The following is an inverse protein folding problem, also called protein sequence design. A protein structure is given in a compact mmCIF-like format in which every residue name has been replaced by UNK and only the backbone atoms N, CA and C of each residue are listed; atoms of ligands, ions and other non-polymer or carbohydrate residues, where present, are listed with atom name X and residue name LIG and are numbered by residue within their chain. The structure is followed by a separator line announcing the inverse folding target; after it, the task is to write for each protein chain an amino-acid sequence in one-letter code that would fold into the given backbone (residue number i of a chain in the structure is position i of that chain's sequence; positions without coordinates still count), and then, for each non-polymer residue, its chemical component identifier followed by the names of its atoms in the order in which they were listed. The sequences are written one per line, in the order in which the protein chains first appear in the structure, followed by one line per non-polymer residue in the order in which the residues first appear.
data_IF_855186102046
#
_entry.id   IF_855186102046
#
_cell.length_a   1.000
_cell.length_b   1.000
_cell.length_c   1.000
_cell.angle_alpha   90.00
_cell.angle_beta   90.00
_cell.angle_gamma   90.00
#
_symmetry.space_group_name_H-M   'P 1'
#
loop_
_entity.id
_entity.type
_entity.pdbx_description
1 polymer ?
#
# COMPACT_ATOMS: atom_id res chain seq x y z
N UNK A 1 8.16 19.85 13.40
CA UNK A 1 6.85 19.67 14.59
C UNK A 1 5.84 19.19 13.84
N UNK A 2 5.00 19.65 12.61
CA UNK A 2 4.10 19.31 11.86
C UNK A 2 4.28 18.50 10.89
N UNK A 3 5.51 18.36 10.10
CA UNK A 3 5.91 17.30 9.17
C UNK A 3 6.28 16.48 9.97
N UNK A 4 7.36 16.02 10.98
CA UNK A 4 7.56 14.95 11.63
C UNK A 4 6.38 14.29 12.03
N UNK A 5 5.23 14.77 12.47
CA UNK A 5 3.70 14.06 12.69
C UNK A 5 3.50 13.17 11.65
N UNK A 6 3.19 13.85 10.54
CA UNK A 6 2.53 13.11 9.22
C UNK A 6 3.75 12.03 8.93
N UNK A 7 4.99 12.49 8.83
CA UNK A 7 5.71 11.13 8.64
C UNK A 7 6.08 10.40 9.52
N UNK A 8 5.60 10.35 11.07
CA UNK A 8 5.29 9.58 11.51
C UNK A 8 3.83 8.31 11.24
N UNK A 9 3.03 9.15 10.86
CA UNK A 9 1.85 8.30 10.64
C UNK A 9 2.10 7.84 9.28
N UNK A 10 2.44 8.17 8.23
CA UNK A 10 2.89 7.49 7.39
C UNK A 10 3.88 5.93 7.33
N UNK A 11 4.87 6.45 8.00
CA UNK A 11 5.70 4.73 8.55
C UNK A 11 4.54 4.01 9.67
N UNK A 12 3.97 4.36 10.21
CA UNK A 12 2.87 3.50 11.12
C UNK A 12 1.71 3.27 9.95
N UNK A 13 1.04 3.76 9.19
CA UNK A 13 0.26 3.17 8.08
C UNK A 13 0.61 2.37 7.19
N UNK A 14 1.95 2.61 6.30
CA UNK A 14 2.94 1.37 6.19
C UNK A 14 2.82 0.35 6.50
N UNK A 15 3.11 -0.08 7.75
CA UNK A 15 3.25 -1.03 8.60
C UNK A 15 2.30 -1.99 9.00
N UNK A 16 1.18 -1.10 9.27
CA UNK A 16 0.30 -1.63 10.00
C UNK A 16 -0.93 -2.55 8.77
N UNK A 17 -0.53 -1.51 7.53
CA UNK A 17 -1.60 -2.30 6.14
C UNK A 17 -1.22 -3.32 5.51
N UNK A 18 0.22 -3.29 5.65
CA UNK A 18 0.89 -4.69 5.67
C UNK A 18 1.11 -5.50 6.16
N UNK A 19 1.27 -5.37 7.51
CA UNK A 19 0.55 -6.63 8.57
C UNK A 19 -0.95 -6.82 8.72
N UNK A 20 -1.58 -6.10 8.03
CA UNK A 20 -3.36 -6.35 8.14
C UNK A 20 -3.69 -6.77 7.22
N UNK A 21 -2.80 -6.70 6.08
CA UNK A 21 -2.99 -7.69 4.68
C UNK A 21 -2.72 -8.88 5.15
N UNK A 22 -1.25 -9.22 5.24
CA UNK A 22 -0.55 -10.43 5.15
C UNK A 22 -1.24 -11.56 6.43
N UNK A 23 -2.09 -10.98 7.72
CA UNK A 23 -2.24 -11.76 8.60
C UNK A 23 -3.80 -11.75 8.35
N UNK A 24 -4.65 -11.22 7.61
CA UNK A 24 -5.99 -11.55 6.46
C UNK A 24 -6.37 -12.57 5.60
N UNK A 25 -7.31 -12.64 5.47
CA UNK A 25 -8.02 -13.46 4.09
C UNK A 25 -7.52 -12.28 2.80
N UNK A 26 -7.40 -11.34 2.60
CA UNK A 26 -6.98 -11.07 1.73
C UNK A 26 -5.47 -11.15 1.05
N UNK A 27 -5.15 -12.32 1.81
CA UNK A 27 -3.69 -12.54 1.50
C UNK A 27 -3.60 -13.38 -0.03
N UNK A 28 -4.35 -14.30 0.56
CA UNK A 28 -5.23 -15.15 -0.66
C UNK A 28 -4.88 -14.76 -2.18
N UNK A 29 -5.65 -13.47 -2.54
CA UNK A 29 -5.35 -12.73 -3.49
C UNK A 29 -4.09 -11.65 -3.87
N UNK A 30 -3.99 -11.37 -2.56
CA UNK A 30 -2.47 -9.99 -2.81
C UNK A 30 -1.24 -10.76 -2.81
N UNK A 31 -1.17 -11.87 -2.47
CA UNK A 31 0.13 -12.37 -2.32
C UNK A 31 0.68 -11.87 -1.25
N UNK A 32 2.45 -11.80 -1.49
CA UNK A 32 3.48 -11.15 -0.92
C UNK A 32 3.64 -9.97 -1.16
N UNK A 33 2.31 -8.85 -0.27
CA UNK A 33 2.53 -7.66 -0.92
C UNK A 33 3.00 -6.38 0.10
N UNK A 34 4.33 -5.63 -0.60
CA UNK A 34 4.62 -4.70 -0.05
C UNK A 34 3.92 -3.50 -0.06
N UNK A 35 4.24 -2.53 1.11
CA UNK A 35 3.78 -1.15 1.16
C UNK A 35 5.20 -0.28 1.00
N UNK A 36 5.10 0.71 -0.41
CA UNK A 36 5.98 0.77 -0.88
C UNK A 36 6.39 2.70 -0.29
N UNK A 37 5.34 3.68 -0.75
CA UNK A 37 5.09 4.49 -0.03
C UNK A 37 3.81 5.04 0.69
N UNK A 38 3.52 5.80 1.82
CA UNK A 38 2.38 6.03 2.27
C UNK A 38 2.29 7.97 1.94
N UNK A 39 1.34 8.27 1.12
CA UNK A 39 1.28 9.76 1.35
C UNK A 39 -0.28 10.21 1.59
N UNK A 40 0.04 10.61 3.30
CA UNK A 40 -1.43 11.13 4.26
C UNK A 40 -1.23 12.78 4.06
N UNK A 41 -2.61 13.21 4.08
CA UNK A 41 -3.10 14.30 3.91
C UNK A 41 -2.88 15.10 5.23
N UNK A 42 -2.75 16.41 4.98
CA UNK A 42 -2.03 17.46 6.30
C UNK A 42 -2.96 16.90 7.89
N UNK A 43 -4.54 17.14 7.30
CA UNK A 43 -5.94 16.96 7.83
C UNK A 43 -6.22 15.45 8.15
N UNK A 44 -5.33 14.51 7.95
CA UNK A 44 -5.42 13.13 7.91
C UNK A 44 -7.05 12.68 6.95
N UNK A 45 -7.65 13.75 6.35
CA UNK A 45 -8.84 13.30 5.57
C UNK A 45 -8.58 11.95 4.61
N UNK A 46 -7.36 11.65 3.76
CA UNK A 46 -7.12 11.02 3.26
C UNK A 46 -5.48 10.52 2.87
N UNK A 47 -5.40 9.04 2.45
CA UNK A 47 -4.06 8.60 3.05
C UNK A 47 -4.30 7.64 1.13
N UNK A 48 -2.80 8.11 0.62
CA UNK A 48 -2.44 7.67 -1.14
C UNK A 48 -1.29 6.24 -0.63
N UNK A 49 -1.83 5.02 -0.68
CA UNK A 49 -1.11 4.11 -0.17
C UNK A 49 -0.29 3.53 -1.82
N UNK A 50 0.99 3.64 -1.62
CA UNK A 50 1.93 2.94 -3.14
C UNK A 50 2.02 1.38 -2.60
N UNK A 51 1.85 0.38 -3.54
CA UNK A 51 2.11 -0.89 -3.38
C UNK A 51 2.81 -1.62 -4.23
N UNK A 52 3.16 -2.58 -4.37
CA UNK A 52 3.97 -3.83 -5.02
C UNK A 52 3.75 -5.34 -4.56
N UNK A 53 3.21 -6.01 -5.33
CA UNK A 53 3.10 -7.71 -5.11
C UNK A 53 3.86 -8.53 -5.64
N UNK A 54 4.35 -9.92 -5.38
CA UNK A 54 4.59 -10.90 -5.72
C UNK A 54 4.01 -12.02 -5.76
N UNK A 55 3.82 -12.30 -6.39
CA UNK A 55 2.84 -13.79 -6.32
C UNK A 55 1.51 -13.60 -6.19
N UNK A 56 1.22 -12.12 -6.80
CA UNK A 56 -0.51 -12.39 -6.34
C UNK A 56 -1.64 -12.95 -7.76
N UNK A 57 -2.51 -13.33 -7.38
CA UNK A 57 -3.24 -14.44 -8.17
C UNK A 57 -4.10 -13.22 -9.20
N UNK A 58 -4.34 -11.92 -8.91
CA UNK A 58 -5.07 -11.15 -9.77
C UNK A 58 -3.54 -10.37 -10.67
N UNK A 59 -4.03 -9.86 -11.58
CA UNK A 59 -3.07 -9.05 -11.91
C UNK A 59 -3.21 -7.49 -11.83
N UNK A 60 -2.17 -6.71 -11.83
CA UNK A 60 -2.24 -5.73 -11.47
C UNK A 60 -2.92 -4.59 -11.35
N UNK A 61 -3.82 -4.27 -12.51
CA UNK A 61 -4.79 -3.91 -12.03
C UNK A 61 -6.23 -4.12 -11.43
N UNK A 62 -6.42 -5.58 -11.36
CA UNK A 62 -7.41 -5.94 -10.56
C UNK A 62 -7.34 -5.95 -9.07
N UNK A 63 -6.08 -5.82 -9.08
CA UNK A 63 -5.70 -6.36 -7.17
C UNK A 63 -5.42 -4.33 -6.92
N UNK A 64 -5.11 -3.88 -7.63
CA UNK A 64 -5.08 -2.50 -7.25
C UNK A 64 -7.06 -2.04 -6.62
N UNK A 65 -7.78 -2.53 -7.71
CA UNK A 65 -9.68 -2.53 -7.80
C UNK A 65 -9.68 -3.24 -6.56
N UNK A 66 -9.20 -4.48 -6.46
CA UNK A 66 -9.89 -5.44 -5.00
C UNK A 66 -9.28 -4.83 -3.56
N UNK A 67 -7.98 -4.07 -3.22
CA UNK A 67 -7.83 -3.42 -2.57
C UNK A 67 -8.44 -1.99 -2.24
N UNK A 68 -8.35 -1.65 -3.16
CA UNK A 68 -9.83 -0.20 -3.24
C UNK A 68 -11.04 -0.27 -2.63
N UNK A 69 -12.01 -1.51 -2.99
CA UNK A 69 -13.20 -2.05 -3.09
C UNK A 69 -12.85 -2.67 -1.65
N UNK A 70 -11.45 -3.59 -0.88
CA UNK A 70 -11.73 -3.52 0.55
C UNK A 70 -11.36 -2.27 1.40
N UNK A 71 -10.74 -0.86 1.16
CA UNK A 71 -10.40 -0.13 1.68
C UNK A 71 -10.99 0.32 3.33
N UNK A 72 -12.34 0.00 3.10
CA UNK A 72 -12.95 0.14 4.20
C UNK A 72 -12.39 -0.88 5.32
N UNK A 73 -12.62 -1.90 4.70
CA UNK A 73 -12.42 -3.28 5.57
C UNK A 73 -10.93 -2.75 6.65
N UNK A 74 -10.07 -3.02 5.47
CA UNK A 74 -8.98 -2.63 5.94
C UNK A 74 -8.70 -1.40 6.64
N UNK A 75 -9.27 -0.10 6.25
CA UNK A 75 -9.37 0.66 7.99
C UNK A 75 -10.06 0.90 9.11
N UNK A 76 -10.56 -0.33 9.04
CA UNK A 76 -11.45 -0.86 10.06
C UNK A 76 -10.58 -1.49 10.95
N UNK A 77 -10.22 -2.71 10.36
CA UNK A 77 -8.96 -2.77 10.60
C UNK A 77 -8.34 -2.22 11.81
N UNK A 78 -7.16 -1.38 11.06
CA UNK A 78 -6.20 -0.64 11.82
C UNK A 78 -6.94 0.62 12.80
N UNK A 79 -8.44 1.04 12.21
CA UNK A 79 -9.01 1.43 13.71
C UNK A 79 -8.94 1.42 15.33
N UNK A 80 -8.81 -0.17 15.52
CA UNK A 80 -8.31 -0.80 16.66
C UNK A 80 -6.90 -0.83 17.21
N UNK A 81 -5.67 -0.61 16.20
CA UNK A 81 -4.36 -0.71 16.42
C UNK A 81 -3.67 0.64 16.26
N UNK A 82 -4.23 1.56 15.45
CA UNK A 82 -3.14 2.82 15.28
C UNK A 82 -4.27 3.48 16.73
N UNK A 83 -2.81 4.68 16.99
CA UNK A 83 -3.18 6.26 17.95
C UNK A 83 -3.69 7.10 17.28
N UNK A 84 -4.78 6.70 16.42
CA UNK A 84 -5.37 7.25 15.61
C UNK A 84 -6.72 7.93 16.27
N UNK A 85 -7.01 9.06 15.96
CA UNK A 85 -8.28 10.08 16.13
C UNK A 85 -9.67 9.20 15.60
N UNK A 86 -8.35 9.29 14.20
CA UNK A 86 -9.49 8.87 12.83
C UNK A 86 -8.11 8.30 11.67
N UNK A 87 -8.59 6.59 11.18
CA UNK A 87 -7.77 6.21 10.01
C UNK A 87 -7.98 7.17 8.73
N UNK A 88 -7.26 7.80 8.33
CA UNK A 88 -7.74 8.60 7.28
C UNK A 88 -8.50 7.73 5.66
N UNK A 89 -9.07 7.98 5.35
CA UNK A 89 -9.83 7.48 4.07
C UNK A 89 -8.21 6.49 2.78
N UNK A 90 -7.94 5.25 2.82
CA UNK A 90 -7.10 4.41 2.44
C UNK A 90 -7.23 4.68 0.20
N UNK A 91 -6.42 5.20 -0.47
CA UNK A 91 -7.14 4.76 -1.83
C UNK A 91 -5.23 4.05 -2.07
N UNK A 92 -5.58 3.11 -2.94
CA UNK A 92 -4.30 2.09 -2.97
C UNK A 92 -4.01 2.67 -4.43
N UNK A 93 -2.96 2.62 -4.81
CA UNK A 93 -1.90 2.66 -5.88
C UNK A 93 -1.12 1.65 -6.32
N UNK A 94 -1.11 0.63 -7.61
CA UNK A 94 0.13 0.12 -7.82
C UNK A 94 1.09 1.02 -8.03
N UNK A 95 2.07 0.05 -7.28
CA UNK A 95 3.40 0.83 -8.06
C UNK A 95 3.91 0.47 -9.42
N UNK A 96 4.15 0.45 -10.23
CA UNK A 96 4.33 0.55 -11.68
C UNK A 96 5.46 0.47 -11.89
N UNK A 97 6.76 1.65 -10.96
CA UNK A 97 8.45 2.01 -10.65
C UNK A 97 8.83 0.39 -11.17
N UNK A 98 8.37 -0.59 -10.93
CA UNK A 98 9.46 -1.68 -10.60
C UNK A 98 9.19 -2.47 -12.03
N UNK A 99 8.21 -2.55 -13.12
CA UNK A 99 8.28 -3.34 -14.14
C UNK A 99 8.72 -2.72 -15.68
N UNK A 100 9.69 -1.52 -15.10
CA UNK A 100 10.42 -1.09 -16.32
C UNK A 100 11.86 -1.59 -15.84
N UNK A 101 12.54 -1.99 -14.77
CA UNK A 101 13.71 -2.52 -15.06
C UNK A 101 14.59 -3.71 -15.58
N UNK A 102 13.52 -4.78 -15.65
CA UNK A 102 13.62 -5.76 -16.94
C UNK A 102 13.69 -5.51 -18.36
N UNK A 103 13.31 -4.70 -18.81
CA UNK A 103 13.68 -3.99 -20.03
C UNK A 103 15.00 -3.03 -20.04
N UNK A 104 15.63 -3.19 -19.16
CA UNK A 104 17.05 -2.37 -19.29
C UNK A 104 18.15 -3.21 -19.41
N UNK A 105 17.99 -4.52 -18.64
CA UNK A 105 19.00 -5.60 -19.47
C UNK A 105 18.89 -5.90 -20.56
N UNK A 106 17.91 -5.91 -21.03
CA UNK A 106 18.20 -6.76 -22.46
C UNK A 106 18.76 -5.58 -23.56
N UNK A 107 18.44 -4.45 -23.28
CA UNK A 107 19.10 -3.61 -24.03
C UNK A 107 21.13 -3.46 -23.73
N UNK A 108 20.90 -3.75 -22.05
CA UNK A 108 22.92 -3.79 -21.84
C UNK A 108 23.47 -5.10 -22.70
N UNK A 109 23.06 -6.21 -23.09
CA UNK A 109 22.95 -6.99 -23.50
C UNK A 109 23.96 -7.04 -24.90
N UNK A 110 23.35 -5.79 -25.56
CA UNK A 110 23.88 -6.02 -26.95
C UNK A 110 24.71 -4.85 -27.44
N UNK A 111 25.76 -4.34 -26.34
CA UNK A 111 26.59 -3.71 -26.52
C UNK A 111 28.18 -4.08 -26.22
#
# INVERSE_FOLDING_TARGET
MEKDRIIRVNDNLKKEIAFFIQNSDLKDNCGFLSINHVDTSRDLAGAKVFFSSIKSQLSNKELQKYLNENSWRIRKGLSGILPLKRVPELKFFYDDHIDNVRKIDDLIEKL
#
